data_IF_376084144359
#
_entry.id   IF_376084144359
#
_cell.length_a   1.000
_cell.length_b   1.000
_cell.length_c   1.000
_cell.angle_alpha   90.00
_cell.angle_beta   90.00
_cell.angle_gamma   90.00
#
_symmetry.space_group_name_H-M   'P 1'
#
loop_
_entity.id
_entity.type
_entity.pdbx_description
1 polymer ?
#
# COMPACT_ATOMS: atom_id res chain seq x y z
N UNK A 1 36.87 -6.99 2.73
CA UNK A 1 35.25 -6.86 2.70
C UNK A 1 34.59 -8.24 2.83
N UNK A 2 34.85 -9.20 2.50
CA UNK A 2 33.93 -10.50 2.46
C UNK A 2 33.61 -11.04 3.84
N UNK A 3 34.22 -10.54 5.47
CA UNK A 3 33.55 -11.07 6.63
C UNK A 3 32.54 -9.66 7.19
N UNK A 4 32.48 -8.61 6.44
CA UNK A 4 31.35 -8.11 6.54
C UNK A 4 30.34 -8.23 6.06
N UNK A 5 30.28 -9.02 5.02
CA UNK A 5 28.99 -9.44 4.00
C UNK A 5 28.41 -10.50 4.66
N UNK A 6 29.19 -11.36 5.15
CA UNK A 6 28.55 -12.78 5.22
C UNK A 6 27.07 -12.62 5.89
N UNK A 7 27.16 -11.90 6.78
CA UNK A 7 25.67 -12.33 7.49
C UNK A 7 24.24 -11.15 6.68
N UNK A 8 24.45 -10.68 5.52
CA UNK A 8 23.90 -9.74 5.03
C UNK A 8 24.01 -10.43 3.16
N UNK A 9 24.17 -11.20 3.28
CA UNK A 9 24.58 -11.87 1.92
C UNK A 9 23.22 -12.22 1.85
N UNK A 10 22.97 -11.99 -0.07
CA UNK A 10 21.59 -12.51 -0.63
C UNK A 10 22.15 -13.58 -2.22
N UNK A 11 23.45 -13.78 -2.12
CA UNK A 11 24.55 -15.14 -2.31
C UNK A 11 23.60 -15.97 -2.65
N UNK A 12 23.10 -17.03 -3.47
CA UNK A 12 22.17 -18.49 -4.11
C UNK A 12 22.89 -19.26 -4.29
N UNK A 13 23.02 -20.61 -3.85
CA UNK A 13 23.46 -21.57 -4.47
C UNK A 13 23.45 -21.60 -5.98
N UNK A 14 23.93 -21.46 -7.11
CA UNK A 14 23.59 -21.49 -8.29
C UNK A 14 24.69 -22.22 -9.29
N UNK A 15 24.39 -22.97 -10.17
CA UNK A 15 25.49 -23.20 -11.36
C UNK A 15 25.81 -22.46 -12.36
N UNK A 16 25.09 -21.07 -12.46
CA UNK A 16 24.80 -19.89 -13.35
C UNK A 16 26.20 -18.79 -12.73
N UNK A 17 27.45 -19.20 -13.84
CA UNK A 17 28.05 -17.90 -13.75
C UNK A 17 27.82 -16.45 -13.64
N UNK A 18 26.69 -15.95 -14.99
CA UNK A 18 26.37 -15.11 -14.85
C UNK A 18 25.63 -14.45 -14.06
N UNK A 19 24.62 -15.19 -13.27
CA UNK A 19 23.92 -15.05 -12.10
C UNK A 19 24.95 -14.46 -10.85
N UNK A 20 26.00 -15.20 -10.63
CA UNK A 20 26.96 -15.02 -9.21
C UNK A 20 27.88 -13.68 -9.01
N UNK A 21 28.08 -13.38 -10.78
CA UNK A 21 28.06 -11.98 -11.37
C UNK A 21 27.20 -10.49 -10.73
N UNK A 22 26.33 -10.84 -11.22
CA UNK A 22 25.38 -10.38 -10.61
C UNK A 22 24.95 -10.00 -8.84
N UNK A 23 24.85 -10.88 -8.37
CA UNK A 23 24.70 -10.77 -6.77
C UNK A 23 26.11 -10.18 -6.32
N UNK A 24 27.02 -10.52 -7.14
CA UNK A 24 28.42 -9.67 -6.38
C UNK A 24 28.08 -8.13 -6.19
N UNK A 25 27.56 -8.00 -7.72
CA UNK A 25 27.50 -6.19 -8.15
C UNK A 25 26.08 -5.47 -7.10
N UNK A 26 25.23 -6.39 -7.01
CA UNK A 26 24.31 -5.79 -5.73
C UNK A 26 24.82 -5.42 -4.72
N UNK A 27 25.79 -6.53 -3.88
CA UNK A 27 25.92 -6.92 -2.96
C UNK A 27 27.57 -5.39 -3.18
N UNK A 28 28.14 -4.87 -3.73
CA UNK A 28 29.22 -3.79 -3.83
C UNK A 28 27.88 -2.60 -3.62
N UNK A 29 27.33 -2.37 -4.56
CA UNK A 29 26.41 -1.66 -4.87
C UNK A 29 25.72 -0.97 -3.37
N UNK A 30 24.89 -1.91 -2.68
CA UNK A 30 24.43 -1.69 -1.40
C UNK A 30 25.54 -1.36 -0.09
N UNK A 31 26.63 -2.04 -0.56
CA UNK A 31 27.83 -1.45 1.07
C UNK A 31 28.17 -0.23 0.42
N UNK A 32 28.72 0.65 -0.63
CA UNK A 32 28.88 1.49 -1.37
C UNK A 32 27.61 2.58 -1.00
N UNK A 33 26.95 2.46 -0.91
CA UNK A 33 25.33 2.97 -0.58
C UNK A 33 25.17 3.32 1.10
N UNK A 34 25.44 2.44 1.77
CA UNK A 34 25.53 2.18 2.89
C UNK A 34 26.83 3.30 3.47
N UNK A 35 27.80 2.98 3.38
CA UNK A 35 29.15 3.91 3.60
C UNK A 35 28.85 5.25 3.04
N UNK A 36 28.05 5.71 2.08
CA UNK A 36 28.30 7.15 1.54
C UNK A 36 26.51 7.44 2.41
N UNK A 37 25.54 6.54 2.49
CA UNK A 37 24.71 6.81 3.59
C UNK A 37 24.68 7.68 4.98
N UNK A 38 25.98 6.61 5.57
CA UNK A 38 26.14 6.91 6.88
C UNK A 38 27.14 7.59 6.85
N UNK A 39 27.96 8.34 6.08
CA UNK A 39 28.49 9.55 6.35
C UNK A 39 28.12 10.61 6.37
N UNK A 40 27.15 10.49 5.22
CA UNK A 40 26.20 11.90 5.19
C UNK A 40 24.93 12.00 6.05
N UNK A 41 24.58 11.10 6.85
CA UNK A 41 23.69 10.85 7.92
C UNK A 41 24.10 10.03 9.30
N UNK A 42 25.09 10.63 9.89
CA UNK A 42 26.12 10.04 10.40
C UNK A 42 24.90 9.56 11.84
N UNK A 43 23.82 10.45 12.57
CA UNK A 43 23.45 10.32 13.47
C UNK A 43 21.40 9.77 13.28
N UNK A 44 22.15 8.92 12.12
CA UNK A 44 20.89 7.92 11.53
C UNK A 44 21.07 6.80 12.37
N UNK A 45 20.03 6.47 13.02
CA UNK A 45 20.32 4.84 14.04
C UNK A 45 21.57 5.16 14.41
N UNK A 46 22.25 6.07 15.01
CA UNK A 46 23.88 5.81 15.85
C UNK A 46 23.24 4.99 16.95
N UNK A 47 22.66 4.86 18.23
CA UNK A 47 22.90 4.12 18.97
C UNK A 47 22.79 2.60 18.56
N UNK A 48 22.02 2.09 17.53
CA UNK A 48 21.94 0.71 16.98
C UNK A 48 23.31 0.04 16.78
N UNK A 49 23.57 -1.08 17.19
CA UNK A 49 24.84 -2.00 16.09
C UNK A 49 24.43 -2.56 15.10
N UNK A 50 23.15 -2.99 14.90
CA UNK A 50 22.78 -3.34 13.26
C UNK A 50 22.59 -2.61 12.45
N UNK A 51 23.00 -1.45 12.21
CA UNK A 51 22.68 -0.36 11.23
C UNK A 51 22.46 -0.68 9.78
N UNK A 52 23.85 -1.48 9.30
CA UNK A 52 23.67 -1.95 8.14
C UNK A 52 22.49 -2.92 7.74
N UNK A 53 21.83 -3.76 8.85
CA UNK A 53 20.78 -4.67 8.20
C UNK A 53 19.46 -3.65 8.21
N UNK A 54 19.15 -2.48 9.16
CA UNK A 54 18.42 -1.47 8.83
C UNK A 54 18.48 -0.92 7.55
N UNK A 55 19.67 -0.47 7.47
CA UNK A 55 19.98 0.17 5.78
C UNK A 55 19.13 -0.48 4.48
N UNK A 56 19.92 -1.87 4.59
CA UNK A 56 19.66 -3.06 3.76
C UNK A 56 17.94 -3.17 3.74
N UNK A 57 17.36 -3.14 5.09
CA UNK A 57 15.61 -3.42 4.90
C UNK A 57 15.04 -2.07 4.68
N UNK A 58 15.10 -0.74 5.04
CA UNK A 58 15.16 0.76 4.07
C UNK A 58 14.87 0.55 2.80
N UNK A 59 16.29 -0.16 2.44
CA UNK A 59 16.75 -0.25 1.21
C UNK A 59 15.75 -0.84 0.09
N UNK A 60 15.49 -2.16 0.76
CA UNK A 60 14.93 -2.95 0.23
C UNK A 60 12.89 -2.85 -0.09
N UNK A 61 12.47 -2.26 1.00
CA UNK A 61 11.38 -1.56 0.93
C UNK A 61 10.75 -0.39 -0.76
N UNK A 62 11.89 0.39 -0.17
CA UNK A 62 12.14 1.64 -1.00
C UNK A 62 11.94 1.20 -2.53
N UNK A 63 13.09 0.25 -2.64
CA UNK A 63 13.07 -0.28 -4.18
C UNK A 63 11.85 -1.48 -4.31
N UNK A 64 11.18 -1.92 -3.76
CA UNK A 64 10.32 -2.76 -3.96
C UNK A 64 9.18 -2.41 -3.73
N UNK A 65 8.61 -1.24 -2.93
CA UNK A 65 7.60 -0.34 -2.51
C UNK A 65 6.65 0.10 -3.78
N UNK A 66 7.23 0.69 -5.18
CA UNK A 66 6.66 1.13 -6.06
C UNK A 66 6.45 0.48 -6.98
N UNK A 67 6.78 -1.23 -7.17
CA UNK A 67 6.41 -2.22 -7.75
C UNK A 67 5.62 -2.82 -7.10
N UNK A 68 5.02 -3.32 -5.75
CA UNK A 68 3.99 -3.77 -5.28
C UNK A 68 3.05 -2.73 -6.16
N UNK A 69 3.08 -1.57 -5.79
CA UNK A 69 1.54 -0.89 -6.57
C UNK A 69 1.54 -0.58 -7.93
N UNK A 70 2.31 -1.05 -8.63
CA UNK A 70 2.18 -1.30 -10.00
C UNK A 70 1.62 -2.87 -10.44
N UNK A 71 1.65 -3.67 -9.43
CA UNK A 71 1.03 -5.05 -9.17
C UNK A 71 -0.37 -5.06 -9.63
N UNK A 72 -1.10 -5.56 -10.38
CA UNK A 72 -2.56 -5.53 -10.97
C UNK A 72 -2.99 -7.24 -10.40
N UNK A 73 -2.07 -8.10 -10.22
CA UNK A 73 -2.29 -9.28 -10.27
C UNK A 73 -1.70 -9.44 -8.49
N UNK A 74 -2.80 -9.98 -7.97
CA UNK A 74 -1.80 -10.30 -6.35
C UNK A 74 -1.44 -11.69 -6.34
N UNK A 75 -0.47 -11.90 -5.68
CA UNK A 75 0.26 -13.16 -5.55
C UNK A 75 -0.31 -14.16 -5.29
N UNK A 76 -0.27 -15.59 -5.83
CA UNK A 76 -0.72 -16.74 -5.59
C UNK A 76 -0.91 -17.40 -3.76
N UNK A 77 0.45 -16.81 -3.24
CA UNK A 77 0.54 -17.52 -1.99
C UNK A 77 -0.38 -16.58 -0.91
N UNK A 78 -1.11 -17.25 0.29
CA UNK A 78 -1.69 -16.30 1.13
C UNK A 78 -1.16 -15.09 1.89
N UNK A 79 0.37 -15.43 2.52
CA UNK A 79 0.89 -14.54 2.94
C UNK A 79 1.21 -13.30 2.18
N UNK A 80 1.56 -13.04 1.02
CA UNK A 80 1.55 -12.22 0.28
C UNK A 80 0.52 -11.60 -0.53
N UNK A 81 -0.71 -11.92 0.03
CA UNK A 81 -2.31 -11.73 -0.27
C UNK A 81 -2.09 -10.03 0.22
N UNK A 82 -1.56 -10.82 1.98
CA UNK A 82 -2.29 -10.09 2.62
C UNK A 82 -1.40 -8.43 2.83
N UNK A 83 -0.05 -8.16 2.78
CA UNK A 83 1.17 -7.59 2.45
C UNK A 83 0.72 -6.60 1.25
N UNK A 84 0.64 -7.11 0.19
CA UNK A 84 -0.10 -6.47 -1.06
C UNK A 84 -0.87 -5.14 -0.84
N UNK A 85 -1.84 -5.29 -0.44
CA UNK A 85 -2.99 -5.11 -0.48
C UNK A 85 -2.51 -3.49 0.95
N UNK A 86 -1.89 -3.73 1.83
CA UNK A 86 -1.59 -3.06 3.12
C UNK A 86 -0.38 -2.05 2.48
N UNK A 87 0.56 -2.43 1.71
CA UNK A 87 1.78 -1.15 1.25
C UNK A 87 1.16 -0.60 0.11
N UNK A 88 0.05 -1.03 -0.38
CA UNK A 88 -0.99 0.01 -1.73
C UNK A 88 -1.77 0.79 -0.52
N UNK A 89 -2.21 0.55 0.66
CA UNK A 89 -3.48 1.52 1.06
C UNK A 89 -2.57 2.37 2.06
N UNK A 90 -1.26 2.36 2.41
CA UNK A 90 -0.39 2.89 3.30
C UNK A 90 -0.13 4.69 2.84
N UNK A 91 -0.15 4.44 1.06
CA UNK A 91 0.49 5.61 0.06
C UNK A 91 -0.78 6.54 0.44
N UNK A 92 -2.10 5.91 0.64
CA UNK A 92 -3.57 6.65 0.03
C UNK A 92 -3.75 7.57 1.44
N UNK A 93 -2.70 7.41 2.29
CA UNK A 93 -2.94 8.04 3.68
C UNK A 93 -2.31 9.10 3.71
N UNK A 94 -0.95 8.95 2.95
CA UNK A 94 0.50 9.94 2.80
C UNK A 94 0.40 10.78 1.83
N UNK A 95 -0.35 10.27 0.78
CA UNK A 95 -0.78 11.86 -0.40
C UNK A 95 -1.89 12.57 -0.23
N UNK A 96 -2.36 12.60 0.92
CA UNK A 96 -3.84 13.14 1.16
C UNK A 96 -3.30 14.11 2.81
N UNK A 97 -1.87 14.74 2.55
CA UNK A 97 -1.42 15.96 4.17
C UNK A 97 -1.53 17.00 3.46
N UNK A 98 -2.27 17.53 2.80
CA UNK A 98 -2.28 19.34 3.51
C UNK A 98 -3.43 19.83 2.40
N UNK A 99 -4.17 20.38 3.79
CA UNK A 99 -5.36 20.82 3.50
C UNK A 99 -6.54 19.74 3.88
N UNK A 100 -6.20 19.44 5.38
CA UNK A 100 -7.64 19.11 6.14
C UNK A 100 -8.46 20.40 5.99
N UNK A 101 -9.13 20.52 4.93
CA UNK A 101 -10.61 21.22 5.32
C UNK A 101 -11.34 19.93 6.11
N UNK A 102 -11.73 20.29 7.33
CA UNK A 102 -12.79 19.65 8.19
C UNK A 102 -13.96 19.74 7.28
N UNK A 103 -14.28 18.81 6.48
CA UNK A 103 -15.02 18.81 5.69
C UNK A 103 -16.69 17.75 6.78
N UNK A 104 -17.12 18.95 7.49
CA UNK A 104 -18.51 18.63 8.10
C UNK A 104 -19.06 17.94 7.11
N UNK A 105 -19.78 16.38 7.90
CA UNK A 105 -20.39 15.66 6.94
C UNK A 105 -21.30 15.92 7.09
N UNK A 106 -21.86 16.76 5.77
CA UNK A 106 -23.19 17.33 5.80
C UNK A 106 -24.10 16.30 5.87
N UNK A 107 -25.50 15.91 6.39
CA UNK A 107 -26.12 15.19 6.36
C UNK A 107 -27.16 15.47 5.49
N UNK A 108 -28.04 14.90 4.97
CA UNK A 108 -29.07 15.42 4.05
C UNK A 108 -30.51 14.56 4.00
N UNK A 109 -31.46 15.31 3.29
CA UNK A 109 -32.49 14.49 2.96
C UNK A 109 -32.57 13.63 2.45
N UNK A 110 -33.55 12.27 2.22
CA UNK A 110 -33.75 11.47 1.02
C UNK A 110 -34.31 12.28 0.04
N UNK A 111 -33.91 11.42 -0.86
CA UNK A 111 -34.27 12.61 -2.28
C UNK A 111 -35.58 11.59 -2.26
N UNK A 112 -36.13 11.32 -1.95
CA UNK A 112 -37.46 10.16 -2.11
C UNK A 112 -39.00 10.68 -1.19
N UNK A 113 -38.37 11.44 -0.35
CA UNK A 113 -38.98 11.18 0.91
C UNK A 113 -39.65 12.78 0.86
N UNK A 114 -40.47 13.65 0.93
CA UNK A 114 -41.30 15.16 0.83
C UNK A 114 -41.16 14.97 1.77
N UNK A 115 -41.74 14.84 3.14
CA UNK A 115 -42.28 15.33 4.59
C UNK A 115 -41.15 14.89 5.70
N UNK A 116 -40.37 14.06 5.80
CA UNK A 116 -39.61 13.84 6.75
C UNK A 116 -38.23 14.44 7.08
N UNK A 117 -37.88 15.27 7.71
CA UNK A 117 -36.64 15.62 8.01
C UNK A 117 -35.91 15.04 8.77
N UNK A 118 -35.87 13.46 8.45
CA UNK A 118 -34.48 12.93 8.93
C UNK A 118 -33.38 12.80 8.27
N UNK A 119 -32.23 13.23 8.64
CA UNK A 119 -31.02 14.06 7.76
C UNK A 119 -30.50 12.12 8.14
N UNK A 120 -29.96 12.17 7.18
CA UNK A 120 -29.31 10.55 6.41
C UNK A 120 -27.60 10.93 6.54
N UNK A 121 -27.05 10.26 7.00
CA UNK A 121 -25.49 10.51 6.69
C UNK A 121 -25.16 9.10 5.40
N UNK A 122 -25.62 8.13 5.49
CA UNK A 122 -25.49 7.05 4.47
C UNK A 122 -25.65 7.56 3.15
N UNK A 123 -24.87 7.08 2.24
CA UNK A 123 -25.30 7.45 0.43
C UNK A 123 -24.92 6.20 -0.10
N UNK A 124 -25.89 5.99 -1.33
CA UNK A 124 -25.62 4.98 -2.19
C UNK A 124 -24.18 5.16 -2.52
N UNK A 125 -23.48 4.08 -2.48
CA UNK A 125 -22.22 3.71 -3.12
C UNK A 125 -22.05 3.97 -5.27
N UNK A 126 -23.29 3.89 -5.49
CA UNK A 126 -23.51 3.93 -6.88
C UNK A 126 -23.68 5.47 -7.37
N UNK A 127 -24.92 6.05 -6.91
CA UNK A 127 -25.05 7.16 -7.45
C UNK A 127 -25.09 8.02 -6.58
N UNK A 128 -24.32 8.16 -5.59
CA UNK A 128 -23.97 9.16 -4.80
C UNK A 128 -25.27 10.26 -3.71
N UNK A 129 -26.27 9.47 -3.96
CA UNK A 129 -27.52 10.57 -3.23
C UNK A 129 -27.77 9.85 -2.22
N UNK A 130 -28.82 10.24 -1.60
CA UNK A 130 -29.36 10.00 0.12
C UNK A 130 -30.43 9.39 -0.19
N UNK A 131 -30.45 8.15 0.86
CA UNK A 131 -31.89 7.35 0.29
C UNK A 131 -32.16 6.78 2.18
N UNK A 132 -33.14 6.95 2.64
CA UNK A 132 -34.00 6.09 3.52
C UNK A 132 -32.89 5.00 3.78
N UNK A 133 -32.86 4.28 5.27
CA UNK A 133 -32.40 2.77 5.10
C UNK A 133 -33.63 1.83 4.15
N UNK A 134 -34.44 2.08 4.55
CA UNK A 134 -35.62 1.37 4.41
C UNK A 134 -35.81 1.22 2.53
N UNK A 135 -35.27 2.06 2.03
CA UNK A 135 -34.86 2.52 0.19
C UNK A 135 -33.71 2.18 0.00
N UNK A 136 -32.50 2.29 0.57
CA UNK A 136 -31.49 1.84 0.46
C UNK A 136 -31.82 0.11 0.00
N UNK A 137 -32.46 -0.74 1.10
CA UNK A 137 -32.31 -2.01 0.99
C UNK A 137 -33.09 -2.23 -0.37
N UNK A 138 -34.23 -1.45 -0.55
CA UNK A 138 -34.96 -1.77 -2.24
C UNK A 138 -34.27 -1.31 -3.65
N UNK A 139 -33.51 -0.38 -3.48
CA UNK A 139 -32.69 0.18 -4.50
C UNK A 139 -31.63 -0.74 -5.08
N UNK A 140 -30.88 -1.63 -3.62
CA UNK A 140 -30.01 -2.49 -4.17
C UNK A 140 -30.70 -3.90 -4.15
N UNK A 141 -31.98 -4.02 -4.22
CA UNK A 141 -32.60 -5.13 -4.75
C UNK A 141 -33.49 -5.15 -6.04
N UNK A 142 -33.17 -3.85 -6.60
CA UNK A 142 -33.66 -3.09 -7.85
C UNK A 142 -32.66 -3.32 -8.81
N UNK A 143 -31.50 -3.15 -8.20
CA UNK A 143 -30.48 -2.91 -9.02
C UNK A 143 -29.98 -4.20 -9.76
N UNK A 144 -30.38 -5.57 -8.86
CA UNK A 144 -30.15 -6.50 -9.24
C UNK A 144 -31.46 -7.49 -9.45
N UNK A 145 -32.68 -6.51 -9.85
CA UNK A 145 -33.49 -7.47 -10.75
C UNK A 145 -33.20 -6.76 -12.12
N UNK A 146 -32.93 -5.26 -12.10
CA UNK A 146 -32.30 -4.80 -13.35
C UNK A 146 -31.13 -5.65 -14.04
N UNK A 147 -30.65 -6.26 -13.86
CA UNK A 147 -29.12 -7.11 -14.18
C UNK A 147 -29.93 -9.01 -14.90
N UNK A 148 -31.18 -9.05 -14.26
CA UNK A 148 -31.20 -10.35 -14.23
C UNK A 148 -32.61 -10.50 -15.49
N UNK A 149 -33.03 -9.58 -16.61
CA UNK A 149 -33.57 -9.22 -17.28
C UNK A 149 -33.31 -8.93 -18.84
N UNK A 150 -31.97 -8.93 -18.61
CA UNK A 150 -30.76 -8.32 -19.37
C UNK A 150 -30.48 -9.46 -20.88
N UNK A 151 -30.74 -10.65 -20.21
CA UNK A 151 -30.21 -12.08 -21.11
C UNK A 151 -31.82 -12.49 -21.72
#
# INVERSE_FOLDING_TARGET
MDKMLAPCTCQRMTARRPLVVSYNVIHVSANNGYLLWTHCNPQWNASKMYRRRLYLEELGKALVTPQIFRRKRLPRPLTSTYFVPNVQSEEQGTSQSTVQAASNKKRSRCQLCEATDNKMSTRCAKCNKYYCKDLSQIYERKILQTLTTAD
#
